data_IF_463076969503
#
_entry.id   IF_463076969503
#
_cell.length_a   1.000
_cell.length_b   1.000
_cell.length_c   1.000
_cell.angle_alpha   90.00
_cell.angle_beta   90.00
_cell.angle_gamma   90.00
#
_symmetry.space_group_name_H-M   'P 1'
#
loop_
_entity.id
_entity.type
_entity.pdbx_description
1 polymer ?
#
# COMPACT_ATOMS: atom_id res chain seq x y z
N UNK A 1 -18.84 -2.66 45.24
CA UNK A 1 -18.15 -3.93 45.07
C UNK A 1 -18.90 -4.88 44.37
N UNK A 2 -19.12 -5.15 43.16
CA UNK A 2 -19.21 -6.60 42.16
C UNK A 2 -19.19 -7.41 41.88
N UNK A 3 -18.63 -8.31 41.54
CA UNK A 3 -17.71 -9.20 41.21
C UNK A 3 -18.65 -10.06 40.75
N UNK A 4 -18.58 -9.97 39.07
CA UNK A 4 -18.99 -10.99 38.06
C UNK A 4 -18.01 -11.65 37.48
N UNK A 5 -17.88 -12.57 38.04
CA UNK A 5 -16.98 -14.36 37.49
C UNK A 5 -17.50 -14.99 36.27
N UNK A 6 -17.30 -15.12 35.07
CA UNK A 6 -17.67 -15.76 34.12
C UNK A 6 -17.18 -17.11 33.64
N UNK A 7 -17.88 -18.13 33.78
CA UNK A 7 -17.27 -19.09 33.47
C UNK A 7 -16.79 -19.73 32.18
N UNK A 8 -15.33 -19.91 31.90
CA UNK A 8 -15.43 -20.02 29.94
C UNK A 8 -15.87 -21.52 29.74
N UNK A 9 -16.17 -21.19 28.30
CA UNK A 9 -16.52 -22.56 27.66
C UNK A 9 -15.40 -22.90 26.32
N UNK A 10 -14.75 -24.06 26.48
CA UNK A 10 -14.29 -24.21 25.80
C UNK A 10 -14.78 -25.06 24.67
N UNK A 11 -14.67 -24.48 23.22
CA UNK A 11 -15.21 -25.36 22.23
C UNK A 11 -14.06 -25.92 21.21
N UNK A 12 -13.55 -27.28 21.44
CA UNK A 12 -12.41 -27.62 20.52
C UNK A 12 -13.66 -28.15 19.49
N UNK A 13 -12.99 -27.80 18.40
CA UNK A 13 -13.29 -28.02 17.13
C UNK A 13 -12.82 -28.94 15.73
N UNK A 14 -12.37 -30.77 16.31
CA UNK A 14 -11.35 -31.35 15.14
C UNK A 14 -12.12 -32.19 14.44
N UNK A 15 -12.02 -32.23 13.39
CA UNK A 15 -12.38 -32.58 11.87
C UNK A 15 -11.79 -31.85 10.86
N UNK A 16 -10.60 -32.32 10.35
CA UNK A 16 -10.62 -33.42 9.61
C UNK A 16 -10.82 -33.87 8.05
N UNK A 17 -9.81 -34.10 7.04
CA UNK A 17 -10.19 -34.72 5.79
C UNK A 17 -9.87 -33.77 4.70
N UNK A 18 -9.46 -33.31 3.57
CA UNK A 18 -9.46 -33.69 2.14
C UNK A 18 -7.80 -33.94 1.72
N UNK A 19 -7.89 -35.76 1.53
CA UNK A 19 -6.79 -36.04 1.01
C UNK A 19 -7.39 -35.70 -0.38
N UNK A 20 -7.09 -34.83 -1.51
CA UNK A 20 -7.33 -35.21 -2.85
C UNK A 20 -6.07 -36.16 -3.62
N UNK A 21 -6.15 -37.35 -3.69
CA UNK A 21 -5.16 -38.04 -4.42
C UNK A 21 -4.94 -38.26 -5.86
N UNK A 22 -3.93 -38.58 -6.68
CA UNK A 22 -3.93 -38.55 -8.11
C UNK A 22 -2.76 -38.30 -9.06
N UNK A 23 -1.55 -39.31 -8.63
CA UNK A 23 -0.81 -40.40 -9.12
C UNK A 23 -0.91 -40.10 -10.73
N UNK A 24 0.54 -40.28 -10.98
CA UNK A 24 1.22 -40.80 -12.13
C UNK A 24 1.84 -39.45 -13.23
N UNK A 25 3.29 -38.80 -13.68
CA UNK A 25 3.89 -40.34 -14.14
C UNK A 25 5.61 -39.82 -14.50
N UNK A 26 6.32 -40.34 -14.13
CA UNK A 26 7.84 -40.24 -13.72
C UNK A 26 8.40 -39.73 -15.34
N UNK A 27 9.71 -39.74 -15.48
CA UNK A 27 10.71 -39.93 -16.21
C UNK A 27 11.33 -38.94 -17.18
N UNK A 28 12.18 -38.11 -17.01
CA UNK A 28 12.72 -36.97 -18.44
C UNK A 28 14.40 -36.16 -17.91
N UNK A 29 15.41 -36.72 -17.98
CA UNK A 29 16.98 -36.45 -17.69
C UNK A 29 16.49 -35.91 -19.32
N UNK A 30 17.10 -35.30 -19.56
CA UNK A 30 17.99 -34.60 -20.97
C UNK A 30 17.51 -33.08 -21.26
N UNK A 31 18.37 -32.32 -21.88
CA UNK A 31 19.39 -31.34 -22.53
C UNK A 31 18.97 -29.64 -22.41
N UNK A 32 20.26 -29.40 -22.12
CA UNK A 32 21.45 -28.86 -23.51
C UNK A 32 20.23 -27.09 -23.28
N UNK A 33 21.46 -26.56 -23.37
CA UNK A 33 21.60 -25.22 -23.45
C UNK A 33 21.13 -24.04 -24.82
N UNK A 34 20.45 -22.84 -25.14
CA UNK A 34 21.24 -22.34 -25.95
C UNK A 34 22.16 -21.08 -25.98
N UNK A 35 22.92 -20.80 -26.72
CA UNK A 35 23.64 -19.29 -26.75
C UNK A 35 22.20 -18.22 -26.92
N UNK A 36 23.45 -17.36 -26.54
CA UNK A 36 22.83 -15.91 -26.66
C UNK A 36 23.62 -15.13 -28.07
N UNK A 37 23.07 -14.90 -29.21
CA UNK A 37 23.89 -14.52 -29.92
C UNK A 37 24.29 -12.81 -29.70
N UNK A 38 25.63 -12.68 -30.40
CA UNK A 38 26.13 -11.62 -30.56
C UNK A 38 25.19 -10.22 -31.07
N UNK A 39 25.70 -8.89 -30.94
CA UNK A 39 26.13 -7.97 -31.55
C UNK A 39 25.36 -7.40 -32.59
N UNK A 40 24.89 -5.98 -33.05
CA UNK A 40 24.89 -5.56 -34.21
C UNK A 40 24.77 -3.79 -33.58
N UNK A 41 25.81 -2.82 -33.58
CA UNK A 41 25.05 -1.30 -33.58
C UNK A 41 24.66 -1.23 -35.33
N UNK A 42 24.09 0.13 -35.07
CA UNK A 42 24.54 0.85 -36.29
C UNK A 42 24.59 2.47 -35.94
N UNK A 43 25.72 2.81 -36.23
CA UNK A 43 26.27 4.48 -35.69
C UNK A 43 25.75 5.14 -36.86
N UNK A 44 25.99 6.81 -36.78
CA UNK A 44 25.28 8.02 -36.61
C UNK A 44 24.97 9.04 -37.67
N UNK A 45 23.72 10.14 -37.27
CA UNK A 45 24.17 11.28 -37.93
C UNK A 45 22.91 12.46 -37.69
N UNK A 46 22.90 13.73 -37.75
CA UNK A 46 23.77 14.68 -37.89
C UNK A 46 23.08 16.13 -37.42
N UNK A 47 24.15 16.56 -37.13
CA UNK A 47 24.00 17.56 -36.96
C UNK A 47 22.83 18.92 -37.75
N UNK A 48 22.18 19.94 -37.17
CA UNK A 48 21.76 21.08 -37.57
C UNK A 48 21.27 21.86 -36.26
N UNK A 49 21.86 22.62 -35.97
CA UNK A 49 21.11 24.75 -35.40
C UNK A 49 21.99 25.35 -36.37
N UNK A 50 20.97 26.39 -36.70
CA UNK A 50 21.30 27.53 -35.64
C UNK A 50 19.94 28.91 -35.37
N UNK A 51 19.86 29.39 -35.08
CA UNK A 51 19.02 30.45 -34.45
C UNK A 51 18.12 30.91 -33.74
N UNK A 52 18.70 31.54 -32.24
CA UNK A 52 18.88 32.76 -31.80
C UNK A 52 17.61 33.78 -32.16
N UNK A 53 16.70 34.54 -31.77
CA UNK A 53 17.01 35.28 -30.37
C UNK A 53 15.81 35.69 -29.94
N UNK A 54 15.36 35.90 -28.53
CA UNK A 54 14.57 37.35 -27.85
C UNK A 54 13.97 36.95 -26.32
N UNK A 55 14.62 37.26 -25.57
CA UNK A 55 13.81 37.81 -24.32
C UNK A 55 13.58 39.34 -24.21
N UNK A 56 12.55 39.19 -23.81
CA UNK A 56 12.91 39.90 -22.30
C UNK A 56 12.16 39.13 -21.24
N UNK A 57 12.58 39.24 -20.21
CA UNK A 57 13.11 40.16 -18.87
C UNK A 57 12.36 40.33 -17.80
N UNK A 58 12.38 39.81 -16.66
CA UNK A 58 12.23 40.68 -15.77
C UNK A 58 12.24 39.73 -14.10
N UNK A 59 13.12 40.11 -13.86
CA UNK A 59 13.59 40.20 -11.99
C UNK A 59 12.99 38.96 -11.19
N UNK A 60 13.47 38.29 -10.51
CA UNK A 60 13.32 38.15 -9.27
C UNK A 60 12.44 37.08 -8.01
N UNK A 61 13.34 36.23 -7.59
CA UNK A 61 13.14 35.76 -6.24
C UNK A 61 13.77 34.30 -5.93
N UNK A 62 14.97 34.47 -5.07
CA UNK A 62 15.28 33.21 -4.55
C UNK A 62 14.26 32.23 -3.63
N UNK A 63 14.31 30.75 -3.93
CA UNK A 63 13.68 29.80 -3.11
C UNK A 63 13.21 28.57 -3.71
N UNK A 64 14.07 27.61 -2.79
CA UNK A 64 13.37 25.95 -3.29
C UNK A 64 12.23 25.71 -2.71
N UNK A 65 11.87 24.09 -2.94
CA UNK A 65 11.94 23.37 -3.55
C UNK A 65 10.86 22.90 -4.44
N UNK A 66 11.54 21.66 -5.27
CA UNK A 66 10.72 20.52 -5.79
C UNK A 66 9.39 19.94 -5.32
N UNK A 67 8.33 21.06 -5.54
CA UNK A 67 7.21 20.15 -5.14
C UNK A 67 6.80 19.12 -5.76
N UNK A 68 6.71 17.97 -5.50
CA UNK A 68 6.61 16.69 -5.16
C UNK A 68 4.80 16.99 -6.24
N UNK A 69 4.23 16.35 -7.36
CA UNK A 69 2.99 16.31 -8.01
C UNK A 69 2.04 15.52 -7.39
N UNK A 70 1.61 16.44 -6.48
CA UNK A 70 -0.33 15.98 -6.11
C UNK A 70 -1.01 16.34 -6.54
N UNK A 71 -1.76 15.06 -7.43
CA UNK A 71 -2.63 16.08 -8.85
C UNK A 71 -3.93 16.71 -7.57
N UNK A 72 -4.25 17.70 -7.71
CA UNK A 72 -5.03 18.41 -7.04
C UNK A 72 -6.25 18.05 -7.79
N UNK A 73 -7.22 17.63 -6.67
CA UNK A 73 -8.58 17.08 -6.87
C UNK A 73 -9.03 18.60 -7.81
N UNK A 74 -9.47 18.73 -8.76
CA UNK A 74 -9.77 19.80 -9.32
C UNK A 74 -11.69 19.79 -9.21
N UNK A 75 -12.65 20.38 -8.23
CA UNK A 75 -13.98 20.28 -8.36
C UNK A 75 -14.59 19.55 -7.80
N UNK A 76 -14.72 18.94 -6.47
CA UNK A 76 -15.34 18.66 -5.64
C UNK A 76 -14.98 18.66 -4.66
N UNK A 77 -15.75 18.28 -3.01
CA UNK A 77 -15.27 18.78 -1.58
C UNK A 77 -14.51 17.49 -1.44
N UNK A 78 -13.52 17.56 -1.04
CA UNK A 78 -12.49 16.83 -1.24
C UNK A 78 -12.79 16.03 0.69
N UNK A 79 -13.03 14.72 0.42
CA UNK A 79 -13.54 14.17 2.07
C UNK A 79 -12.14 14.66 2.67
N UNK A 80 -11.99 15.54 3.99
CA UNK A 80 -10.28 15.33 4.38
C UNK A 80 -10.35 13.99 5.42
N UNK A 81 -11.54 13.69 5.89
CA UNK A 81 -11.51 12.22 6.75
C UNK A 81 -12.61 11.63 6.55
N UNK A 82 -12.74 10.15 7.46
CA UNK A 82 -14.01 9.07 7.20
C UNK A 82 -13.57 7.91 8.15
N UNK A 83 -14.69 7.93 8.98
CA UNK A 83 -14.07 6.77 10.12
C UNK A 83 -15.51 5.40 9.37
N UNK A 84 -14.71 4.41 9.53
CA UNK A 84 -16.02 3.15 9.23
C UNK A 84 -15.18 1.97 9.57
N UNK A 85 -15.28 0.66 8.93
CA UNK A 85 -14.68 -0.19 8.83
C UNK A 85 -13.89 -0.15 7.50
N UNK A 86 -12.82 -0.56 7.97
CA UNK A 86 -11.85 -1.11 6.77
C UNK A 86 -11.98 -2.48 5.59
N UNK A 87 -12.00 -2.24 4.70
CA UNK A 87 -12.11 -3.20 3.44
C UNK A 87 -11.20 -2.86 2.43
N UNK A 88 -10.76 -4.49 2.58
CA UNK A 88 -9.87 -4.79 1.33
C UNK A 88 -10.23 -4.86 0.13
N UNK A 89 -10.20 -4.26 -1.09
CA UNK A 89 -10.80 -4.25 -2.29
C UNK A 89 -9.43 -4.99 -3.31
N UNK A 90 -8.52 -4.53 -3.65
CA UNK A 90 -7.35 -4.78 -3.86
C UNK A 90 -5.64 -4.28 -3.57
N UNK A 91 -4.37 -4.91 -4.32
CA UNK A 91 -3.51 -4.50 -3.68
C UNK A 91 -3.55 -2.91 -3.68
N UNK A 92 -3.24 -2.51 -2.37
CA UNK A 92 -3.06 -0.90 -2.10
C UNK A 92 -4.28 0.21 -2.24
N UNK A 93 -5.72 -0.57 -2.59
CA UNK A 93 -6.76 0.00 -2.68
C UNK A 93 -7.54 -0.82 -1.54
N UNK A 94 -8.44 0.54 -0.76
CA UNK A 94 -9.30 0.54 0.22
C UNK A 94 -10.45 0.94 0.29
N UNK A 95 -11.57 0.30 1.16
CA UNK A 95 -12.63 1.40 1.67
C UNK A 95 -12.85 1.30 2.97
N UNK A 96 -13.16 2.78 3.10
CA UNK A 96 -14.22 3.17 4.34
C UNK A 96 -15.53 3.36 4.25
N UNK A 97 -16.45 2.84 4.53
CA UNK A 97 -17.70 3.04 4.38
C UNK A 97 -17.90 2.99 2.58
N UNK A 98 -18.57 4.14 2.07
CA UNK A 98 -18.41 4.83 0.58
C UNK A 98 -17.31 4.87 0.17
N UNK A 99 -16.36 5.32 0.86
CA UNK A 99 -14.93 5.86 0.07
C UNK A 99 -14.05 4.60 -0.20
N UNK A 100 -13.47 5.01 -1.16
CA UNK A 100 -12.20 4.18 -1.81
C UNK A 100 -11.17 5.10 -2.04
N UNK A 101 -10.58 4.53 -1.61
CA UNK A 101 -8.88 5.13 -1.09
C UNK A 101 -7.64 4.27 -1.93
N UNK A 102 -6.10 4.73 -1.66
CA UNK A 102 -5.63 4.22 -1.88
C UNK A 102 -3.93 4.54 -0.76
N UNK A 103 -3.41 3.66 -0.69
CA UNK A 103 -2.63 4.13 0.68
C UNK A 103 -1.05 4.36 -0.38
N UNK A 104 -0.25 5.17 0.53
CA UNK A 104 0.98 5.43 -0.32
C UNK A 104 2.04 5.27 0.77
N UNK A 105 3.13 5.17 0.51
CA UNK A 105 4.64 5.17 1.18
C UNK A 105 4.57 5.43 2.72
N UNK A 106 4.24 7.35 2.39
CA UNK A 106 4.02 8.03 3.41
C UNK A 106 2.70 7.60 4.20
N UNK A 107 1.88 7.03 4.48
CA UNK A 107 0.93 6.58 5.10
C UNK A 107 1.16 6.22 6.17
N UNK A 108 0.51 7.00 7.75
CA UNK A 108 1.31 6.21 8.95
C UNK A 108 -0.16 5.71 9.29
N UNK A 109 0.22 4.42 9.95
CA UNK A 109 -0.58 3.60 10.54
C UNK A 109 -0.66 3.77 12.06
N UNK A 110 -1.95 4.19 13.04
CA UNK A 110 -1.51 4.20 14.25
C UNK A 110 -2.66 2.47 14.68
N UNK A 111 -1.97 1.80 15.41
CA UNK A 111 -2.87 0.60 16.05
C UNK A 111 -3.46 0.96 17.51
N UNK A 112 -4.34 -0.10 17.63
CA UNK A 112 -5.33 0.48 18.75
C UNK A 112 -5.07 -0.44 19.99
N UNK A 113 -3.66 -1.29 19.79
CA UNK A 113 -3.45 -2.49 20.66
C UNK A 113 -3.43 -3.23 20.14
N UNK A 114 -2.31 -3.87 19.51
CA UNK A 114 -2.06 -4.72 18.26
C UNK A 114 -0.99 -4.95 18.06
N UNK A 115 -0.64 -5.67 16.84
CA UNK A 115 0.35 -5.62 16.05
C UNK A 115 0.74 -4.87 14.63
N UNK A 116 1.81 -4.22 14.60
CA UNK A 116 1.57 -3.32 13.46
C UNK A 116 1.67 -4.29 11.57
N UNK A 117 0.64 -3.35 10.83
CA UNK A 117 0.75 -4.14 9.84
C UNK A 117 2.06 -5.43 9.19
N UNK A 118 3.24 -4.85 9.20
CA UNK A 118 4.19 -5.88 9.28
C UNK A 118 4.22 -7.10 10.22
N UNK A 119 3.89 -7.43 11.52
CA UNK A 119 3.57 -8.61 12.21
C UNK A 119 4.33 -7.67 13.45
N UNK A 120 5.00 -6.73 13.65
CA UNK A 120 6.17 -6.05 14.52
C UNK A 120 5.46 -5.51 15.41
N UNK A 121 5.86 -5.72 16.79
CA UNK A 121 5.24 -4.73 17.92
C UNK A 121 5.21 -3.66 17.90
N UNK A 122 4.07 -2.54 18.02
CA UNK A 122 3.72 -1.40 18.08
C UNK A 122 4.91 -0.58 18.89
N UNK A 123 5.66 0.51 18.41
CA UNK A 123 6.57 1.58 19.79
C UNK A 123 5.47 2.11 20.90
N UNK A 124 6.21 1.45 22.11
CA UNK A 124 5.24 1.90 22.70
C UNK A 124 4.76 3.38 22.95
N UNK A 125 5.22 4.73 23.02
CA UNK A 125 5.19 6.15 23.15
C UNK A 125 3.82 6.56 21.75
N UNK A 126 3.85 5.57 20.81
CA UNK A 126 3.17 6.44 19.68
C UNK A 126 2.23 5.73 19.31
N UNK A 127 2.80 4.11 19.09
CA UNK A 127 2.13 3.14 18.36
C UNK A 127 1.91 3.42 16.88
N UNK A 128 2.63 4.15 16.54
CA UNK A 128 2.83 4.26 14.80
C UNK A 128 3.54 3.06 14.04
N UNK A 129 3.09 2.68 13.02
CA UNK A 129 3.33 1.85 12.34
C UNK A 129 3.64 2.06 11.22
N UNK A 130 4.64 1.57 10.44
CA UNK A 130 4.60 1.63 8.49
C UNK A 130 3.38 1.00 8.10
N UNK A 131 3.50 0.94 6.86
CA UNK A 131 2.15 0.36 5.72
C UNK A 131 2.56 -0.51 4.97
N UNK A 132 3.52 -1.45 5.33
CA UNK A 132 4.44 -2.73 5.36
C UNK A 132 3.63 -3.51 5.80
N UNK A 133 2.71 -4.24 4.34
CA UNK A 133 2.02 -5.72 5.29
C UNK A 133 0.65 -5.27 5.57
N UNK A 134 0.24 -3.66 5.01
CA UNK A 134 -0.97 -3.31 5.49
C UNK A 134 -2.12 -4.16 4.46
N UNK A 135 -1.96 -4.32 3.29
CA UNK A 135 -3.02 -5.33 2.42
C UNK A 135 -3.66 -6.55 3.21
N UNK A 136 -2.19 -7.40 3.72
CA UNK A 136 -2.71 -8.68 4.24
C UNK A 136 -2.97 -8.15 5.60
N UNK A 137 -2.97 -7.48 6.54
CA UNK A 137 -3.55 -6.42 7.81
C UNK A 137 -4.89 -6.17 7.66
N UNK A 138 -4.90 -5.73 6.75
CA UNK A 138 -7.09 -5.13 6.39
C UNK A 138 -7.57 -6.85 5.75
N UNK A 139 -6.98 -7.79 5.50
CA UNK A 139 -7.74 -8.92 5.23
C UNK A 139 -7.84 -9.79 6.38
N UNK A 140 -6.81 -9.57 7.17
CA UNK A 140 -6.61 -10.67 8.51
C UNK A 140 -7.64 -10.43 9.38
N UNK A 141 -8.12 -9.34 9.92
CA UNK A 141 -9.70 -9.23 10.64
C UNK A 141 -10.19 -7.89 10.48
N UNK A 142 -11.66 -7.57 10.82
CA UNK A 142 -12.08 -6.26 10.66
C UNK A 142 -11.50 -5.53 11.26
N UNK A 143 -11.14 -3.95 10.84
CA UNK A 143 -10.62 -2.84 11.64
C UNK A 143 -11.48 -2.04 11.59
N UNK A 144 -11.87 -1.63 12.30
CA UNK A 144 -12.27 0.06 12.02
C UNK A 144 -11.47 1.29 12.75
N UNK A 145 -11.30 2.01 11.35
CA UNK A 145 -10.29 3.14 11.47
C UNK A 145 -11.37 4.34 10.86
N UNK A 146 -10.30 5.66 11.35
CA UNK A 146 -10.42 6.98 11.24
C UNK A 146 -9.51 7.16 9.75
N UNK A 147 -9.75 7.67 8.36
CA UNK A 147 -8.98 7.54 7.49
C UNK A 147 -8.45 8.85 7.62
N UNK A 148 -7.79 9.66 7.28
CA UNK A 148 -7.54 11.06 6.69
C UNK A 148 -6.76 11.14 5.41
N UNK A 149 -7.22 12.01 4.71
CA UNK A 149 -7.08 11.77 2.89
C UNK A 149 -6.41 13.00 2.98
N UNK A 150 -5.61 13.22 1.61
CA UNK A 150 -4.98 14.22 0.34
C UNK A 150 -5.64 13.67 -0.94
N UNK A 151 -6.40 14.29 -1.48
CA UNK A 151 -6.68 13.90 -2.53
C UNK A 151 -7.57 12.43 -2.51
N UNK A 152 -7.19 11.88 -3.66
CA UNK A 152 -7.65 9.89 -2.95
C UNK A 152 -7.01 9.03 -2.01
N UNK A 153 -5.48 9.95 -1.56
CA UNK A 153 -4.51 8.93 -1.17
C UNK A 153 -5.24 9.10 0.34
N UNK A 154 -4.95 8.42 1.65
CA UNK A 154 -4.72 8.21 2.54
C UNK A 154 -3.29 8.77 3.18
N UNK A 155 -3.06 9.49 3.90
CA UNK A 155 -2.21 10.38 4.65
C UNK A 155 -2.12 9.77 6.38
N UNK A 156 -2.94 9.63 6.92
CA UNK A 156 -3.02 8.51 8.33
C UNK A 156 -4.24 7.53 8.36
N UNK A 157 -3.97 6.09 9.13
CA UNK A 157 -4.90 5.38 9.01
C UNK A 157 -5.21 5.09 10.62
N UNK A 158 -5.88 5.49 11.31
CA UNK A 158 -6.14 5.22 12.41
C UNK A 158 -7.23 4.38 13.62
N UNK A 159 -6.80 3.14 13.65
CA UNK A 159 -7.52 2.15 14.23
C UNK A 159 -8.14 3.00 15.65
N UNK A 160 -8.81 2.25 15.28
CA UNK A 160 -10.18 2.66 16.77
C UNK A 160 -11.03 1.09 17.33
N UNK A 161 -10.77 1.33 18.77
CA UNK A 161 -11.71 0.42 19.88
C UNK A 161 -12.82 0.34 19.33
#
# INVERSE_FOLDING_TARGET
MRKIAITGVTAALALGLTACGGIGDGGGNSAAAPSSPTDSAPAPGGTSAPGETSAPGDSGGSGAPTAQHTPVAQGGQQIGSKWGRLRYLAPGKFTVGDVVFFTADSTTVIVAGGQCPDGSAPPAESSRCGIDGFDDWAKTSPHNVNVRFSGQAATLVQETQ
#
